data_IF_810471069069
#
_entry.id   IF_810471069069
#
_cell.length_a   1.000
_cell.length_b   1.000
_cell.length_c   1.000
_cell.angle_alpha   90.00
_cell.angle_beta   90.00
_cell.angle_gamma   90.00
#
_symmetry.space_group_name_H-M   'P 1'
#
loop_
_entity.id
_entity.type
_entity.pdbx_description
1 polymer ?
#
# COMPACT_ATOMS: atom_id res chain seq x y z
N UNK A 1 -6.96 -16.24 -12.79
CA UNK A 1 -6.70 -16.99 -11.51
C UNK A 1 -5.37 -18.07 -11.53
N UNK A 2 -4.95 -18.22 -12.81
CA UNK A 2 -3.74 -18.89 -12.58
C UNK A 2 -2.69 -17.82 -12.35
N UNK A 3 -2.85 -16.53 -12.50
CA UNK A 3 -1.84 -15.56 -12.29
C UNK A 3 -1.87 -15.98 -10.92
N UNK A 4 -3.00 -16.16 -9.46
CA UNK A 4 -3.15 -16.06 -8.78
C UNK A 4 -2.16 -17.05 -7.83
N UNK A 5 -2.70 -18.37 -8.30
CA UNK A 5 -2.33 -19.29 -7.70
C UNK A 5 -0.60 -19.45 -8.03
N UNK A 6 -0.25 -18.92 -9.35
CA UNK A 6 1.07 -18.74 -9.53
C UNK A 6 1.94 -17.84 -8.60
N UNK A 7 1.71 -16.82 -8.15
CA UNK A 7 1.85 -15.64 -7.23
C UNK A 7 1.76 -16.13 -5.47
N UNK A 8 0.87 -17.29 -5.18
CA UNK A 8 0.46 -17.49 -4.05
C UNK A 8 1.59 -18.31 -3.82
N UNK A 9 1.70 -19.56 -4.74
CA UNK A 9 2.97 -20.50 -4.80
C UNK A 9 4.30 -19.86 -4.42
N UNK A 10 4.38 -19.18 -5.45
CA UNK A 10 5.99 -17.93 -4.78
C UNK A 10 6.03 -17.33 -3.43
N UNK A 11 4.89 -17.19 -2.72
CA UNK A 11 4.97 -16.37 -1.75
C UNK A 11 5.43 -17.50 -0.50
N UNK A 12 4.45 -18.60 -1.02
CA UNK A 12 4.69 -19.69 0.16
C UNK A 12 6.41 -19.97 0.03
N UNK A 13 6.83 -20.36 -1.56
CA UNK A 13 8.24 -20.67 -1.51
C UNK A 13 9.45 -19.86 -0.88
N UNK A 14 9.29 -18.16 -1.28
CA UNK A 14 9.67 -17.30 -0.43
C UNK A 14 9.40 -17.36 1.04
N UNK A 15 8.33 -18.13 1.71
CA UNK A 15 8.47 -17.66 3.03
C UNK A 15 9.56 -18.98 3.58
N UNK A 16 9.59 -19.78 2.85
CA UNK A 16 10.07 -20.62 3.62
C UNK A 16 11.67 -21.06 2.69
N UNK A 17 11.75 -19.97 2.33
CA UNK A 17 13.59 -20.22 1.82
C UNK A 17 14.27 -20.43 3.43
N UNK A 18 15.03 -21.04 3.54
CA UNK A 18 16.14 -21.45 4.38
C UNK A 18 17.64 -21.30 3.84
N UNK A 19 17.98 -20.65 4.43
CA UNK A 19 19.54 -20.14 3.77
C UNK A 19 20.48 -20.59 5.49
N UNK A 20 21.01 -21.89 5.52
CA UNK A 20 21.59 -22.52 6.59
C UNK A 20 23.01 -22.02 6.97
N UNK A 21 23.34 -22.22 5.48
CA UNK A 21 25.14 -21.63 5.46
C UNK A 21 25.08 -20.09 6.19
N UNK A 22 26.24 -19.55 6.73
CA UNK A 22 26.38 -18.75 7.35
C UNK A 22 27.67 -18.00 6.09
N UNK A 23 26.87 -17.57 5.13
CA UNK A 23 27.48 -16.82 4.33
C UNK A 23 27.16 -15.45 3.90
N UNK A 24 28.57 -14.82 3.53
CA UNK A 24 28.68 -12.89 3.34
C UNK A 24 27.03 -12.44 3.16
N UNK A 25 26.14 -13.28 2.20
CA UNK A 25 25.47 -12.93 1.45
C UNK A 25 23.80 -13.28 2.20
N UNK A 26 23.90 -14.00 3.07
CA UNK A 26 23.05 -15.06 3.45
C UNK A 26 21.90 -14.32 4.05
N UNK A 27 22.55 -13.49 5.36
CA UNK A 27 21.74 -12.69 5.85
C UNK A 27 20.76 -11.45 4.99
N UNK A 28 21.27 -11.19 3.69
CA UNK A 28 20.61 -9.95 2.65
C UNK A 28 20.14 -10.83 2.24
N UNK A 29 20.11 -11.93 1.83
CA UNK A 29 19.04 -12.64 0.66
C UNK A 29 17.76 -13.12 1.60
N UNK A 30 17.83 -13.90 3.14
CA UNK A 30 16.99 -13.89 3.79
C UNK A 30 15.62 -12.68 4.23
N UNK A 31 16.84 -11.41 4.06
CA UNK A 31 15.82 -10.59 3.80
C UNK A 31 15.13 -10.04 2.86
N UNK A 32 15.78 -10.33 2.02
CA UNK A 32 15.06 -9.67 0.13
C UNK A 32 13.99 -11.19 0.32
N UNK A 33 14.00 -12.67 0.84
CA UNK A 33 12.85 -13.60 0.65
C UNK A 33 11.53 -12.88 1.82
N UNK A 34 11.99 -12.64 2.81
CA UNK A 34 10.88 -12.40 3.78
C UNK A 34 10.38 -10.60 3.18
N UNK A 35 10.99 -9.94 2.60
CA UNK A 35 10.65 -8.97 2.14
C UNK A 35 9.63 -9.40 0.88
N UNK A 36 10.15 -9.88 -0.10
CA UNK A 36 9.22 -10.02 -1.36
C UNK A 36 8.26 -11.07 -0.75
N UNK A 37 7.92 -12.18 0.11
CA UNK A 37 6.98 -13.20 0.28
C UNK A 37 5.86 -11.80 0.81
N UNK A 38 6.37 -11.00 2.43
CA UNK A 38 5.29 -9.93 2.85
C UNK A 38 4.85 -9.03 1.35
N UNK A 39 5.76 -8.69 0.29
CA UNK A 39 4.72 -7.73 -0.48
C UNK A 39 3.81 -8.72 -0.97
N UNK A 40 4.20 -9.92 -1.49
CA UNK A 40 3.06 -10.60 -1.92
C UNK A 40 1.84 -10.73 -1.27
N UNK A 41 2.11 -11.05 0.06
CA UNK A 41 1.09 -11.64 1.25
C UNK A 41 0.14 -10.03 1.22
N UNK A 42 0.32 -8.92 1.27
CA UNK A 42 0.03 -7.88 1.85
C UNK A 42 -0.67 -6.77 1.30
N UNK A 43 0.17 -7.12 -0.23
CA UNK A 43 -0.52 -5.95 -0.76
C UNK A 43 -0.72 -6.69 -2.29
N UNK A 44 -0.20 -7.65 -3.27
CA UNK A 44 -0.56 -8.44 -4.48
C UNK A 44 -1.75 -9.46 -4.67
N UNK A 45 -1.67 -9.98 -3.49
CA UNK A 45 -2.34 -11.44 -3.35
C UNK A 45 -3.74 -10.31 -2.96
N UNK A 46 -4.14 -9.70 -2.04
CA UNK A 46 -5.00 -9.40 -1.83
C UNK A 46 -6.00 -8.53 -2.71
N UNK A 47 -4.68 -7.81 -3.31
CA UNK A 47 -5.48 -6.85 -4.54
C UNK A 47 -5.92 -7.91 -5.44
N UNK A 48 -5.45 -8.83 -6.18
CA UNK A 48 -5.49 -10.24 -6.69
C UNK A 48 -6.91 -10.54 -6.28
N UNK A 49 -7.36 -10.97 -5.36
CA UNK A 49 -8.43 -11.47 -5.50
C UNK A 49 -10.01 -10.50 -5.52
N UNK A 50 -9.36 -9.24 -5.68
CA UNK A 50 -10.49 -8.45 -5.55
C UNK A 50 -9.90 -7.08 -6.45
N UNK A 51 -9.84 -7.59 -7.88
CA UNK A 51 -9.30 -6.63 -8.67
C UNK A 51 -10.40 -5.29 -8.84
N UNK A 52 -11.97 -5.38 -8.81
CA UNK A 52 -12.79 -4.92 -8.81
C UNK A 52 -12.89 -3.67 -7.68
N UNK A 53 -12.41 -4.09 -6.80
CA UNK A 53 -11.97 -3.47 -5.51
C UNK A 53 -11.44 -1.57 -6.05
N UNK A 54 -12.20 -0.89 -4.87
CA UNK A 54 -11.37 0.31 -5.03
C UNK A 54 -9.82 0.34 -4.76
N UNK A 55 -9.44 1.21 -5.27
CA UNK A 55 -7.50 1.55 -4.73
C UNK A 55 -8.04 2.46 -3.62
N UNK A 56 -7.55 1.97 -2.48
CA UNK A 56 -7.03 2.59 -1.46
C UNK A 56 -5.72 3.25 -1.40
N UNK A 57 -5.54 4.94 -1.24
CA UNK A 57 -4.13 4.98 -1.12
C UNK A 57 -4.29 6.10 0.36
N UNK A 58 -3.34 6.01 1.25
CA UNK A 58 -3.10 7.14 2.13
C UNK A 58 -1.77 8.21 2.20
N UNK A 59 -2.67 9.14 2.23
CA UNK A 59 -1.32 10.27 1.94
C UNK A 59 -1.41 10.90 3.35
N UNK A 60 0.09 10.53 3.94
CA UNK A 60 0.60 11.03 4.74
C UNK A 60 1.82 12.05 4.71
N UNK A 61 2.50 13.02 5.84
CA UNK A 61 3.55 13.48 5.80
C UNK A 61 3.11 14.72 6.43
N UNK A 62 3.82 15.35 7.05
CA UNK A 62 3.84 16.32 8.16
C UNK A 62 2.91 17.40 7.83
N UNK A 63 2.60 18.36 9.18
CA UNK A 63 1.87 19.22 8.83
C UNK A 63 1.98 20.25 7.79
N UNK A 64 1.27 21.18 7.31
CA UNK A 64 2.16 21.84 5.78
C UNK A 64 2.95 21.36 5.37
N UNK A 65 2.95 20.60 4.87
CA UNK A 65 3.32 19.73 3.90
C UNK A 65 2.65 19.27 2.46
N UNK A 66 1.62 20.28 2.36
CA UNK A 66 0.70 20.34 0.96
C UNK A 66 0.10 19.45 0.87
N UNK A 67 -0.08 18.30 1.99
CA UNK A 67 -1.36 17.21 1.70
C UNK A 67 -2.46 17.53 1.01
N UNK A 68 -3.32 18.81 1.76
CA UNK A 68 -4.57 19.01 1.08
C UNK A 68 -4.43 19.64 -0.16
N UNK A 69 -3.30 20.16 -0.69
CA UNK A 69 -3.21 20.50 -2.21
C UNK A 69 -3.01 19.50 -2.92
N UNK A 70 -2.06 18.67 -2.38
CA UNK A 70 -2.03 17.36 -3.42
C UNK A 70 -3.63 16.80 -3.90
N UNK A 71 -4.34 16.56 -2.63
CA UNK A 71 -5.47 15.60 -2.73
C UNK A 71 -6.56 16.64 -3.19
N UNK A 72 -6.49 18.14 -2.92
CA UNK A 72 -7.08 18.63 -4.42
C UNK A 72 -7.42 19.05 -5.40
N UNK A 73 -6.03 19.01 -6.22
CA UNK A 73 -5.73 19.05 -7.00
C UNK A 73 -5.83 17.73 -7.61
N UNK A 74 -5.79 16.65 -7.28
CA UNK A 74 -6.00 14.90 -7.66
C UNK A 74 -8.00 15.13 -7.90
N UNK A 75 -8.40 15.52 -6.79
CA UNK A 75 -9.41 15.70 -7.26
C UNK A 75 -10.58 16.37 -8.13
N UNK A 76 -9.95 17.29 -8.40
CA UNK A 76 -10.07 18.46 -9.06
C UNK A 76 -11.22 19.52 -8.23
N UNK A 77 -11.50 19.18 -7.07
CA UNK A 77 -12.18 20.14 -6.15
C UNK A 77 -11.78 20.30 -4.60
N UNK A 78 -12.10 21.54 -3.97
CA UNK A 78 -11.76 21.60 -2.94
C UNK A 78 -12.47 20.76 -1.97
N UNK A 79 -11.68 20.02 -1.91
CA UNK A 79 -12.73 18.69 -0.84
C UNK A 79 -11.85 18.72 0.65
N UNK A 80 -10.48 19.32 1.11
CA UNK A 80 -9.62 19.16 2.26
C UNK A 80 -9.52 21.36 2.28
N UNK A 81 -9.38 21.78 3.22
CA UNK A 81 -8.83 22.87 3.47
C UNK A 81 -7.48 22.59 3.31
N UNK A 82 -6.83 24.05 2.90
CA UNK A 82 -5.39 23.79 2.09
C UNK A 82 -5.13 25.23 2.97
N UNK A 83 -3.94 25.44 3.67
CA UNK A 83 -3.93 27.01 4.78
C UNK A 83 -2.55 26.97 4.91
N UNK A 84 -1.69 27.98 5.11
CA UNK A 84 -0.82 28.08 6.06
C UNK A 84 -0.75 28.14 6.97
N UNK A 85 -2.18 28.63 7.57
CA UNK A 85 -2.58 28.31 9.25
C UNK A 85 -2.58 26.82 9.51
N UNK A 86 -1.39 26.70 10.92
CA UNK A 86 -1.81 25.04 11.12
C UNK A 86 -2.90 24.73 12.10
N UNK A 87 -3.54 23.70 12.47
CA UNK A 87 -3.86 22.52 11.64
C UNK A 87 -4.14 22.74 10.63
N UNK A 88 -4.47 22.73 9.50
CA UNK A 88 -5.41 22.34 8.10
C UNK A 88 -6.17 21.24 7.98
N UNK A 89 -6.16 20.50 8.71
CA UNK A 89 -6.88 18.68 8.68
C UNK A 89 -6.57 18.46 10.23
N UNK A 90 -8.12 18.60 10.70
CA UNK A 90 -7.73 18.27 12.07
C UNK A 90 -8.36 17.06 12.25
N UNK A 91 -8.91 16.34 11.60
CA UNK A 91 -9.81 15.14 11.27
C UNK A 91 -9.39 13.89 10.40
N UNK A 92 -9.60 12.75 10.02
CA UNK A 92 -8.82 12.07 8.82
C UNK A 92 -10.37 12.45 7.85
N UNK A 93 -9.54 12.53 6.47
CA UNK A 93 -10.52 12.73 5.41
C UNK A 93 -10.54 11.43 4.53
N UNK A 94 -11.68 10.74 4.63
CA UNK A 94 -11.45 9.33 3.63
C UNK A 94 -12.70 10.14 2.41
N UNK A 95 -11.93 9.59 1.57
CA UNK A 95 -12.91 10.48 -0.02
C UNK A 95 -13.01 8.91 -0.89
N UNK A 96 -13.87 8.87 -1.32
CA UNK A 96 -14.49 8.14 -2.43
C UNK A 96 -15.53 8.16 -3.12
N UNK A 97 -15.35 7.72 -3.79
CA UNK A 97 -16.89 7.56 -5.61
C UNK A 97 -17.84 7.44 -4.30
N UNK A 98 -19.61 7.03 -4.56
CA UNK A 98 -20.42 7.43 -3.69
C UNK A 98 -20.43 5.97 -4.21
N UNK A 99 -20.65 5.16 -5.52
CA UNK A 99 -20.75 3.99 -6.24
C UNK A 99 -19.74 2.35 -5.00
N UNK A 100 -18.29 3.11 -4.49
CA UNK A 100 -17.72 2.15 -3.41
C UNK A 100 -17.96 2.11 -2.12
N UNK A 101 -19.24 2.67 -1.92
CA UNK A 101 -19.07 3.76 -0.20
C UNK A 101 -19.23 1.71 0.62
N UNK A 102 -19.66 0.82 -0.21
CA UNK A 102 -20.15 -0.29 -0.13
C UNK A 102 -18.73 -1.05 0.89
N UNK A 103 -17.73 -1.02 0.24
CA UNK A 103 -16.07 -1.75 0.34
C UNK A 103 -15.60 -1.19 1.62
#
# INVERSE_FOLDING_TARGET
MEEYESLSALEGVLTDVALPLDLPEAANAREVAKRSARRLGDHILPRLQSLDAPLVCVVGGSTGAGKSTIVNSLVGQHVSASSAKRPTTRSPLLLHRAEDARW
#
